data_IF_720464528262
#
_entry.id   IF_720464528262
#
_cell.length_a   1.000
_cell.length_b   1.000
_cell.length_c   1.000
_cell.angle_alpha   90.00
_cell.angle_beta   90.00
_cell.angle_gamma   90.00
#
_symmetry.space_group_name_H-M   'P 1'
#
loop_
_entity.id
_entity.type
_entity.pdbx_description
1 polymer ?
#
# COMPACT_ATOMS: atom_id res chain seq x y z
N UNK A 1 -51.42 18.44 0.50
CA UNK A 1 -50.21 18.41 -0.07
C UNK A 1 -49.70 16.96 -0.68
N UNK A 2 -49.42 17.45 -2.43
CA UNK A 2 -49.03 16.15 -2.91
C UNK A 2 -47.94 15.94 -3.36
N UNK A 3 -47.65 15.15 -2.85
CA UNK A 3 -46.07 14.57 -3.41
C UNK A 3 -45.69 13.74 -5.07
N UNK A 4 -45.23 14.81 -6.36
CA UNK A 4 -44.80 14.50 -6.82
C UNK A 4 -43.81 13.28 -6.90
N UNK A 5 -43.91 12.22 -7.60
CA UNK A 5 -42.78 11.43 -7.75
C UNK A 5 -42.16 11.19 -8.94
N UNK A 6 -40.51 11.61 -8.81
CA UNK A 6 -39.97 11.82 -9.68
C UNK A 6 -39.29 10.85 -10.47
N UNK A 7 -39.96 10.22 -11.83
CA UNK A 7 -39.80 9.11 -12.74
C UNK A 7 -37.81 9.28 -13.17
N UNK A 8 -37.49 8.46 -12.80
CA UNK A 8 -35.70 7.81 -13.17
C UNK A 8 -35.89 7.12 -15.11
N UNK A 9 -34.94 7.96 -15.54
CA UNK A 9 -35.18 7.75 -17.23
C UNK A 9 -33.83 6.76 -17.14
N UNK A 10 -34.11 5.41 -17.72
CA UNK A 10 -33.56 4.73 -17.68
C UNK A 10 -32.53 5.22 -19.02
N UNK A 11 -31.07 4.60 -19.37
CA UNK A 11 -30.44 5.50 -20.02
C UNK A 11 -29.58 3.98 -20.46
N UNK A 12 -29.66 3.52 -21.94
CA UNK A 12 -29.81 2.57 -22.44
C UNK A 12 -28.22 2.57 -22.66
N UNK A 13 -27.03 1.87 -22.30
CA UNK A 13 -25.76 1.22 -22.38
C UNK A 13 -25.64 0.38 -24.24
N UNK A 14 -24.51 1.44 -25.12
CA UNK A 14 -24.41 0.27 -26.41
C UNK A 14 -23.58 -0.38 -26.05
N UNK A 15 -23.64 -2.13 -26.10
CA UNK A 15 -22.58 -2.79 -26.51
C UNK A 15 -22.03 -2.81 -27.69
N UNK A 16 -20.74 -2.42 -27.77
CA UNK A 16 -20.21 -2.50 -28.83
C UNK A 16 -19.13 -3.26 -28.27
N UNK A 17 -19.54 -4.82 -29.47
CA UNK A 17 -18.70 -6.01 -30.31
C UNK A 17 -18.00 -5.79 -30.79
N UNK A 18 -16.39 -5.98 -30.24
CA UNK A 18 -15.23 -5.69 -31.07
C UNK A 18 -14.78 -7.11 -31.15
N UNK A 19 -14.87 -7.68 -32.39
CA UNK A 19 -14.34 -8.68 -32.82
C UNK A 19 -12.68 -8.89 -33.50
N UNK A 20 -11.77 -8.89 -32.82
CA UNK A 20 -10.43 -8.93 -33.39
C UNK A 20 -10.20 -10.33 -33.92
N UNK A 21 -10.27 -10.76 -35.06
CA UNK A 21 -9.57 -11.85 -35.33
C UNK A 21 -8.29 -12.05 -35.86
N UNK A 22 -7.25 -12.38 -35.08
CA UNK A 22 -6.21 -12.32 -35.19
C UNK A 22 -5.64 -14.07 -36.49
N UNK A 23 -5.15 -13.49 -37.34
CA UNK A 23 -5.09 -14.48 -38.15
C UNK A 23 -3.32 -15.34 -37.97
N UNK A 24 -2.77 -16.40 -37.78
CA UNK A 24 -2.01 -16.59 -37.77
C UNK A 24 -1.09 -16.78 -38.77
N UNK A 25 0.14 -16.77 -38.40
CA UNK A 25 1.76 -16.83 -39.50
C UNK A 25 2.73 -17.73 -38.91
N UNK A 26 2.84 -19.48 -39.47
CA UNK A 26 3.76 -20.45 -39.18
C UNK A 26 4.79 -19.99 -39.88
N UNK A 27 5.71 -19.41 -39.35
CA UNK A 27 7.26 -19.94 -39.86
C UNK A 27 7.94 -20.86 -39.20
N UNK A 28 7.97 -22.40 -40.06
CA UNK A 28 8.94 -22.88 -39.96
C UNK A 28 10.28 -22.18 -40.58
N UNK A 29 11.24 -23.08 -39.39
CA UNK A 29 12.83 -22.53 -40.34
C UNK A 29 13.54 -23.83 -39.11
N UNK A 30 14.01 -24.39 -39.82
CA UNK A 30 15.29 -25.72 -39.95
C UNK A 30 16.27 -24.96 -40.16
N UNK A 31 17.33 -25.23 -39.31
CA UNK A 31 18.93 -24.97 -39.82
C UNK A 31 19.84 -25.76 -38.87
N UNK A 32 20.19 -26.55 -38.95
CA UNK A 32 21.77 -26.91 -38.59
C UNK A 32 22.35 -27.15 -37.52
N UNK A 33 22.38 -28.44 -37.13
CA UNK A 33 23.63 -28.61 -36.05
C UNK A 33 24.85 -28.60 -36.08
N UNK A 34 25.50 -27.77 -35.19
CA UNK A 34 27.07 -27.54 -35.38
C UNK A 34 27.57 -28.26 -33.72
N UNK A 35 29.01 -28.73 -34.25
CA UNK A 35 29.39 -29.77 -32.72
C UNK A 35 29.59 -28.78 -32.46
N UNK A 36 29.39 -29.93 -30.80
CA UNK A 36 29.99 -30.35 -29.61
C UNK A 36 31.64 -29.23 -29.42
N UNK A 37 31.35 -28.91 -28.17
CA UNK A 37 32.56 -27.99 -27.53
C UNK A 37 31.84 -28.66 -26.34
N UNK A 38 33.01 -29.85 -25.60
CA UNK A 38 33.34 -30.13 -24.25
C UNK A 38 34.27 -28.92 -23.32
N UNK A 39 33.39 -28.33 -23.30
CA UNK A 39 33.67 -26.92 -22.52
C UNK A 39 33.18 -27.31 -21.19
N UNK A 40 34.23 -27.57 -20.47
CA UNK A 40 34.28 -28.14 -18.70
C UNK A 40 33.87 -26.74 -18.05
N UNK A 41 32.45 -26.76 -18.13
CA UNK A 41 31.64 -25.68 -17.22
C UNK A 41 31.82 -26.17 -15.98
N UNK A 42 32.62 -25.22 -15.14
CA UNK A 42 32.52 -25.17 -13.73
C UNK A 42 31.46 -24.32 -13.47
N UNK A 43 30.77 -25.41 -12.69
CA UNK A 43 29.30 -24.87 -12.23
C UNK A 43 30.15 -24.15 -11.03
N UNK A 44 29.88 -22.51 -11.23
CA UNK A 44 29.80 -21.90 -9.94
C UNK A 44 28.35 -22.17 -9.13
N UNK A 45 28.74 -22.52 -7.83
CA UNK A 45 27.33 -22.97 -7.21
C UNK A 45 26.61 -21.54 -7.22
N UNK A 46 25.23 -21.34 -7.54
CA UNK A 46 23.76 -20.16 -7.48
C UNK A 46 24.30 -20.15 -6.19
N UNK A 47 24.53 -19.04 -5.48
CA UNK A 47 24.04 -19.20 -4.67
C UNK A 47 22.67 -19.41 -4.46
N UNK A 48 21.96 -20.07 -3.10
CA UNK A 48 20.74 -19.57 -3.18
C UNK A 48 20.14 -18.66 -2.54
N UNK A 49 18.86 -18.06 -3.34
CA UNK A 49 18.24 -16.86 -2.98
C UNK A 49 18.65 -16.88 -1.21
N UNK A 50 19.03 -15.91 -1.19
CA UNK A 50 18.93 -15.75 0.62
C UNK A 50 17.88 -15.19 1.29
N UNK A 51 17.12 -16.18 1.70
CA UNK A 51 15.91 -16.44 2.44
C UNK A 51 15.88 -14.79 3.44
N UNK A 52 14.91 -14.18 3.09
CA UNK A 52 14.91 -12.67 3.44
C UNK A 52 14.02 -13.09 4.66
N UNK A 53 15.27 -13.24 6.17
CA UNK A 53 15.13 -13.87 7.10
C UNK A 53 14.45 -11.92 7.33
N UNK A 54 13.25 -11.72 7.96
CA UNK A 54 13.23 -10.84 8.51
C UNK A 54 13.55 -10.80 9.82
N UNK A 55 13.81 -9.70 10.04
CA UNK A 55 14.67 -10.07 11.64
C UNK A 55 13.42 -9.49 12.80
N UNK A 56 13.87 -10.69 13.42
CA UNK A 56 13.05 -11.06 14.81
C UNK A 56 13.17 -10.09 15.92
N UNK A 57 14.29 -9.41 15.47
CA UNK A 57 14.46 -7.91 16.64
C UNK A 57 13.49 -6.83 16.25
N UNK A 58 13.00 -6.78 14.70
CA UNK A 58 12.01 -5.80 15.04
C UNK A 58 11.05 -5.15 15.89
N UNK A 59 11.46 -4.22 16.95
CA UNK A 59 10.12 -3.89 17.57
C UNK A 59 8.85 -3.44 17.05
N UNK A 60 7.93 -4.01 16.06
CA UNK A 60 6.59 -3.68 15.60
C UNK A 60 5.87 -3.25 16.55
N UNK A 61 5.21 -1.95 16.22
CA UNK A 61 4.63 -1.42 16.89
C UNK A 61 3.26 -2.31 17.33
N UNK A 62 2.12 -2.12 18.27
CA UNK A 62 1.13 -2.97 18.06
C UNK A 62 -0.30 -1.95 18.15
N UNK A 63 -0.64 -1.98 16.88
CA UNK A 63 -2.37 -1.30 17.01
C UNK A 63 -3.53 -1.21 17.89
N UNK A 64 -3.90 -0.62 18.25
CA UNK A 64 -5.31 -0.62 19.02
C UNK A 64 -6.69 -0.45 18.24
N UNK A 65 -7.21 -1.89 18.83
CA UNK A 65 -8.91 -1.50 18.34
C UNK A 65 -9.92 -0.20 18.92
N UNK A 66 -10.01 0.63 17.94
CA UNK A 66 -10.90 1.32 18.33
C UNK A 66 -11.59 2.37 17.40
N UNK A 67 -12.20 3.45 17.49
CA UNK A 67 -13.19 3.75 16.79
C UNK A 67 -12.66 5.44 16.75
N UNK A 68 -12.25 5.66 15.45
CA UNK A 68 -11.26 7.39 15.64
C UNK A 68 -12.55 8.83 15.24
N UNK A 69 -12.20 9.88 15.92
CA UNK A 69 -12.94 10.42 15.85
C UNK A 69 -13.90 10.90 14.55
N UNK A 70 -15.20 11.24 15.25
CA UNK A 70 -15.74 11.80 13.96
C UNK A 70 -15.66 12.68 13.63
N UNK A 71 -15.52 12.81 12.02
CA UNK A 71 -15.83 14.09 11.32
C UNK A 71 -17.08 15.32 11.23
N UNK A 72 -17.69 16.02 11.42
CA UNK A 72 -18.73 16.17 10.87
C UNK A 72 -19.08 16.72 9.46
N UNK A 73 -17.56 17.10 8.96
CA UNK A 73 -17.59 17.80 7.75
C UNK A 73 -17.60 16.26 6.86
N UNK A 74 -17.61 15.38 7.17
CA UNK A 74 -17.57 14.11 6.38
C UNK A 74 -18.79 12.97 6.49
N UNK A 75 -19.80 12.60 5.98
CA UNK A 75 -20.87 11.37 6.07
C UNK A 75 -20.52 10.36 6.02
N UNK A 76 -21.13 10.24 7.31
CA UNK A 76 -20.75 8.66 7.58
C UNK A 76 -19.65 8.89 9.15
N UNK A 77 -19.77 7.88 10.59
CA UNK A 77 -18.90 7.54 11.50
C UNK A 77 -17.84 6.69 10.67
N UNK A 78 -16.43 7.19 10.98
CA UNK A 78 -15.72 6.14 10.95
C UNK A 78 -15.89 4.45 11.76
N UNK A 79 -15.41 3.69 11.03
CA UNK A 79 -16.27 2.34 11.73
C UNK A 79 -14.54 2.03 12.63
N UNK A 80 -14.84 1.09 13.42
CA UNK A 80 -14.28 0.16 14.54
C UNK A 80 -12.67 -0.13 13.33
N UNK A 81 -11.79 -0.06 13.76
CA UNK A 81 -10.78 -0.89 13.27
C UNK A 81 -9.19 -0.86 13.98
N UNK A 82 -7.84 -1.00 13.42
CA UNK A 82 -6.81 -1.12 14.11
C UNK A 82 -6.28 0.19 13.46
N UNK A 83 -5.82 0.91 14.55
CA UNK A 83 -5.04 1.93 14.35
C UNK A 83 -3.69 1.80 15.20
N UNK A 84 -2.77 2.68 14.73
CA UNK A 84 -1.72 3.75 15.19
C UNK A 84 -1.92 4.85 15.66
N UNK A 85 -2.24 5.24 17.04
CA UNK A 85 -2.51 6.48 17.97
C UNK A 85 -1.50 7.09 18.31
N UNK A 86 -1.50 8.27 18.71
CA UNK A 86 -0.13 9.10 19.66
C UNK A 86 -0.93 9.29 20.75
N UNK A 87 -0.19 9.91 21.53
CA UNK A 87 -0.51 9.95 23.10
C UNK A 87 -2.03 10.36 23.46
N UNK A 88 -2.05 11.31 22.55
CA UNK A 88 -3.28 13.29 22.65
C UNK A 88 -4.10 12.80 21.71
N UNK A 89 -4.20 11.04 21.07
CA UNK A 89 -5.43 11.05 20.29
C UNK A 89 -5.62 12.07 19.25
N UNK A 90 -4.55 12.65 18.59
CA UNK A 90 -5.02 13.70 17.58
C UNK A 90 -4.80 13.14 15.97
N UNK A 91 -3.45 12.03 15.96
CA UNK A 91 -3.20 12.03 14.71
C UNK A 91 -3.36 9.95 14.78
N UNK A 92 -4.63 9.81 14.01
CA UNK A 92 -4.22 8.31 13.62
C UNK A 92 -3.82 7.49 12.37
N UNK A 93 -3.38 6.46 12.12
CA UNK A 93 -3.20 6.16 11.06
C UNK A 93 -3.83 4.52 10.92
N UNK A 94 -4.85 4.15 9.73
CA UNK A 94 -5.21 3.41 9.73
C UNK A 94 -4.12 1.66 9.50
N UNK A 95 -4.01 0.36 10.37
CA UNK A 95 -3.27 -0.84 10.23
C UNK A 95 -4.94 -1.83 9.76
N UNK A 96 -4.86 -1.93 8.96
CA UNK A 96 -6.09 -2.45 8.08
C UNK A 96 -5.50 -3.52 7.97
N UNK A 97 -4.21 -3.96 7.32
CA UNK A 97 -3.15 -5.04 7.22
C UNK A 97 -3.71 -5.93 8.44
N UNK A 98 -3.30 -5.60 9.76
CA UNK A 98 -3.95 -6.41 11.06
C UNK A 98 -5.09 -7.05 10.73
N UNK A 99 -6.12 -7.05 10.71
CA UNK A 99 -7.60 -7.46 10.28
C UNK A 99 -7.58 -9.06 9.76
N UNK A 100 -6.68 -9.22 9.08
CA UNK A 100 -6.72 -10.48 8.43
C UNK A 100 -5.15 -11.38 8.24
N UNK A 101 -5.36 -12.20 9.10
CA UNK A 101 -4.00 -13.26 9.06
C UNK A 101 -3.01 -13.59 7.93
N UNK A 102 -3.93 -12.79 6.62
CA UNK A 102 -3.03 -13.03 4.88
C UNK A 102 -2.75 -11.55 4.44
N UNK A 103 -2.96 -10.63 5.59
CA UNK A 103 -2.48 -9.31 4.90
C UNK A 103 -0.97 -8.86 5.36
N UNK A 104 0.22 -9.39 5.50
CA UNK A 104 0.73 -9.14 5.41
C UNK A 104 1.21 -7.52 4.99
N UNK A 105 1.78 -6.86 5.13
CA UNK A 105 2.58 -5.81 4.58
C UNK A 105 3.80 -6.03 4.05
N UNK A 106 3.30 -5.27 2.48
CA UNK A 106 4.39 -5.66 1.70
C UNK A 106 4.80 -5.04 0.64
N UNK A 107 5.91 -5.22 -0.07
CA UNK A 107 6.45 -4.11 -0.74
C UNK A 107 5.81 -4.22 -2.20
N UNK A 108 5.45 -2.71 -2.57
CA UNK A 108 4.31 -2.72 -3.94
C UNK A 108 4.79 -1.55 -4.66
N UNK A 109 4.45 -2.13 -6.12
CA UNK A 109 4.73 -0.70 -6.73
C UNK A 109 3.65 0.11 -6.83
N UNK A 110 2.32 -0.51 -6.01
CA UNK A 110 1.34 0.42 -6.19
C UNK A 110 1.01 1.38 -5.08
N UNK A 111 2.12 0.94 -4.02
CA UNK A 111 1.97 1.69 -2.50
C UNK A 111 1.12 1.02 -2.03
N UNK A 112 1.17 1.49 -0.43
CA UNK A 112 0.59 0.73 0.51
C UNK A 112 -0.74 2.09 0.99
N UNK A 113 -1.98 1.69 0.58
CA UNK A 113 -3.10 2.90 0.90
C UNK A 113 -3.52 2.82 2.59
N UNK A 114 -2.92 3.98 3.36
CA UNK A 114 -3.12 4.28 4.87
C UNK A 114 -4.06 5.48 5.13
N UNK A 115 -5.30 5.46 5.90
CA UNK A 115 -6.27 6.34 6.14
C UNK A 115 -5.77 6.82 7.29
N UNK A 116 -5.65 8.68 7.57
CA UNK A 116 -5.18 8.97 8.26
C UNK A 116 -6.28 9.89 9.16
N UNK A 117 -6.59 9.77 10.30
CA UNK A 117 -7.12 11.01 11.12
C UNK A 117 -6.54 11.80 11.59
N UNK A 118 -6.43 12.96 11.41
CA UNK A 118 -5.55 14.69 11.78
C UNK A 118 -6.32 15.37 11.85
N UNK A 119 -5.85 16.51 12.80
CA UNK A 119 -6.46 17.86 13.08
C UNK A 119 -6.79 18.22 11.50
N UNK A 120 -7.86 18.89 11.67
CA UNK A 120 -8.69 19.00 10.61
C UNK A 120 -8.14 20.73 9.38
N UNK A 121 -7.70 20.14 8.53
CA UNK A 121 -7.41 21.12 7.56
C UNK A 121 -5.65 21.12 7.78
N UNK A 122 -5.33 20.62 8.44
CA UNK A 122 -3.52 20.67 8.96
C UNK A 122 -2.80 19.75 7.36
N UNK A 123 -1.83 20.47 7.54
CA UNK A 123 -1.13 19.75 6.51
C UNK A 123 -0.40 18.62 7.03
N UNK A 124 -0.30 16.90 5.99
CA UNK A 124 0.06 15.74 6.71
C UNK A 124 1.76 15.70 5.83
N UNK A 125 2.68 15.77 6.92
CA UNK A 125 3.81 15.32 6.50
C UNK A 125 4.27 13.79 6.28
N UNK A 126 4.68 12.98 5.94
CA UNK A 126 4.93 11.57 6.49
C UNK A 126 6.44 10.96 5.81
N UNK A 127 7.40 10.95 7.08
CA UNK A 127 8.65 10.17 6.46
C UNK A 127 8.64 8.84 7.17
N UNK A 128 9.60 7.95 6.36
CA UNK A 128 9.65 6.95 7.68
C UNK A 128 11.27 6.46 6.73
N UNK A 129 11.96 5.59 7.69
CA UNK A 129 13.33 5.18 7.75
C UNK A 129 13.40 3.41 7.99
N UNK A 130 14.41 2.84 7.43
CA UNK A 130 14.08 1.21 7.59
C UNK A 130 15.60 1.22 9.05
N UNK A 131 15.26 0.71 10.16
CA UNK A 131 16.05 0.46 11.02
C UNK A 131 17.10 -0.64 10.92
N UNK A 132 16.55 -1.91 10.28
CA UNK A 132 17.26 -2.77 10.61
C UNK A 132 18.73 -3.14 9.53
N UNK A 133 18.57 -1.93 8.28
CA UNK A 133 19.80 -1.50 7.15
C UNK A 133 19.51 -0.56 6.69
N UNK A 134 20.50 -0.44 6.04
CA UNK A 134 20.29 0.78 4.87
C UNK A 134 19.48 0.76 3.93
N UNK A 135 19.04 1.93 3.33
CA UNK A 135 17.90 1.66 2.31
C UNK A 135 16.98 3.60 2.07
N UNK A 136 17.21 3.70 0.73
CA UNK A 136 16.58 4.98 0.70
C UNK A 136 15.29 5.26 1.82
N UNK A 137 14.64 6.75 1.60
CA UNK A 137 14.15 6.50 2.32
C UNK A 137 12.70 6.11 1.76
N UNK A 138 11.56 6.07 2.89
CA UNK A 138 9.97 5.90 2.61
C UNK A 138 9.62 7.20 1.96
N UNK A 139 9.20 6.55 0.23
CA UNK A 139 8.00 7.61 -0.56
C UNK A 139 6.75 7.34 0.16
N UNK A 140 6.18 8.83 0.56
CA UNK A 140 4.66 9.13 0.51
C UNK A 140 4.20 9.82 -0.46
N UNK A 141 3.28 8.96 -0.66
CA UNK A 141 1.92 10.00 -1.99
C UNK A 141 1.04 10.70 -0.86
N UNK A 142 1.12 12.13 -0.65
CA UNK A 142 0.29 12.68 0.37
C UNK A 142 -0.68 14.15 -0.66
N UNK A 143 -2.00 13.50 -1.11
CA UNK A 143 -2.75 14.67 -1.76
C UNK A 143 -2.88 15.30 -1.22
N UNK A 144 -3.00 16.71 -1.40
CA UNK A 144 -3.23 17.79 -0.89
C UNK A 144 -4.79 17.85 -1.65
N UNK A 145 -5.63 18.98 -1.13
CA UNK A 145 -5.61 19.69 1.16
C UNK A 145 -7.10 19.31 0.98
N UNK A 146 -6.96 18.24 1.89
CA UNK A 146 -7.69 17.60 2.30
C UNK A 146 -8.56 18.78 3.69
N UNK A 147 -9.83 19.45 3.38
CA UNK A 147 -10.28 20.47 4.83
C UNK A 147 -10.81 19.66 5.52
N UNK A 148 -11.25 18.29 5.68
CA UNK A 148 -11.62 17.15 6.29
C UNK A 148 -10.18 16.94 7.92
N UNK A 149 -10.94 16.17 8.88
CA UNK A 149 -9.79 15.12 9.67
C UNK A 149 -9.21 14.11 8.15
N UNK A 150 -9.97 13.13 7.92
CA UNK A 150 -9.34 12.16 7.35
C UNK A 150 -8.89 12.72 5.72
N UNK A 151 -7.42 11.87 5.62
CA UNK A 151 -7.02 11.73 4.24
C UNK A 151 -6.89 10.10 4.21
N UNK A 152 -6.46 10.10 3.22
CA UNK A 152 -6.09 8.74 2.55
C UNK A 152 -4.60 9.42 1.80
N UNK A 153 -3.74 8.47 2.09
CA UNK A 153 -2.30 8.87 1.43
C UNK A 153 -2.03 6.93 1.07
N UNK A 154 -0.67 7.06 0.08
CA UNK A 154 0.11 5.82 -0.70
C UNK A 154 1.44 5.92 0.25
N UNK A 155 2.07 4.82 0.93
CA UNK A 155 3.06 4.81 1.74
C UNK A 155 4.09 3.18 0.36
N UNK A 156 5.07 4.06 0.14
CA UNK A 156 6.24 3.57 -1.03
C UNK A 156 7.37 3.05 -0.07
N UNK A 157 7.43 1.75 0.73
CA UNK A 157 8.46 1.19 0.82
C UNK A 157 9.56 1.17 0.16
N UNK A 158 10.86 1.04 -0.09
CA UNK A 158 11.37 0.96 -1.07
C UNK A 158 12.48 -0.66 -1.20
N UNK A 159 12.11 -1.07 0.03
CA UNK A 159 12.40 -2.46 0.13
C UNK A 159 11.72 -3.14 1.71
N UNK A 160 11.95 -4.63 1.55
CA UNK A 160 11.37 -5.27 2.94
C UNK A 160 12.46 -4.48 4.20
N UNK A 161 11.82 -5.26 5.21
CA UNK A 161 12.54 -5.37 6.58
C UNK A 161 12.06 -4.32 7.68
N UNK A 162 12.39 -3.80 8.69
CA UNK A 162 11.83 -2.73 9.81
C UNK A 162 12.14 -1.50 9.61
N UNK A 163 10.94 -0.58 9.89
CA UNK A 163 10.38 0.49 9.45
C UNK A 163 9.87 1.28 10.27
N UNK A 164 10.16 2.15 10.44
CA UNK A 164 9.67 3.22 11.67
C UNK A 164 9.10 4.12 10.49
N UNK A 165 7.79 4.93 10.50
CA UNK A 165 7.19 5.79 9.85
C UNK A 165 6.70 6.70 10.76
N UNK A 166 6.87 8.13 10.52
CA UNK A 166 6.70 9.22 11.32
C UNK A 166 5.83 10.16 10.68
N UNK A 167 4.61 10.55 11.15
CA UNK A 167 3.56 11.23 10.40
C UNK A 167 3.43 12.58 11.57
N UNK A 168 3.57 13.91 11.00
CA UNK A 168 2.99 15.14 11.31
C UNK A 168 2.13 15.89 10.84
N UNK A 169 1.10 16.49 11.57
CA UNK A 169 0.17 17.44 11.33
C UNK A 169 0.05 18.62 12.36
N UNK A 170 0.48 19.89 12.16
CA UNK A 170 0.23 20.80 13.06
C UNK A 170 1.21 20.46 14.11
N UNK A 171 1.01 20.51 15.25
CA UNK A 171 1.59 20.51 16.63
C UNK A 171 1.94 19.08 17.45
N UNK A 172 1.09 17.82 16.11
CA UNK A 172 0.72 16.40 16.38
C UNK A 172 1.88 15.67 15.98
N UNK A 173 2.23 14.92 16.31
CA UNK A 173 3.38 13.70 15.67
C UNK A 173 2.55 12.23 16.31
N UNK A 174 2.97 11.66 15.49
CA UNK A 174 3.15 9.83 15.58
C UNK A 174 3.92 8.94 14.91
N UNK A 175 4.40 8.14 15.95
CA UNK A 175 5.30 7.20 15.62
C UNK A 175 5.24 5.65 15.52
N UNK A 176 5.20 4.63 14.48
CA UNK A 176 4.94 3.58 15.10
C UNK A 176 6.30 2.87 13.98
N UNK A 177 6.71 1.75 14.40
CA UNK A 177 7.40 0.36 13.46
C UNK A 177 6.00 -0.41 12.67
N UNK A 178 6.57 -0.94 11.88
CA UNK A 178 6.43 -1.91 10.70
C UNK A 178 7.04 -3.13 10.09
N UNK A 179 6.37 -4.01 9.71
CA UNK A 179 7.63 -5.72 9.31
C UNK A 179 7.27 -5.35 7.95
N UNK A 180 7.68 -5.03 6.96
CA UNK A 180 7.42 -5.39 5.60
C UNK A 180 8.00 -6.57 4.99
N UNK A 181 7.25 -7.05 4.30
CA UNK A 181 7.91 -8.40 3.76
C UNK A 181 7.96 -8.07 2.44
N UNK A 182 8.59 -8.97 1.16
CA UNK A 182 9.41 -8.55 0.27
C UNK A 182 7.94 -8.96 -1.01
#
# INVERSE_FOLDING_TARGET
MTIRKARMTDVPIPRSLIFFLFLGVLLTGCSAIDAMDFGTSTMTPSALPAESTFSSDCPVSEPVWAKPPDDPAVTGSPEHGYYFVNEDRSIWASAWWTEEEEHDLRVSEEGIKVGWFRPAGATLEITGQRLDAQAPSLEAHVPCCYPTRFQATGLYFPTEGCWEVTAKAADSVLSFVVGVQP
#
